data_IF_992341561734
#
_entry.id   IF_992341561734
#
_cell.length_a   1.000
_cell.length_b   1.000
_cell.length_c   1.000
_cell.angle_alpha   90.00
_cell.angle_beta   90.00
_cell.angle_gamma   90.00
#
_symmetry.space_group_name_H-M   'P 1'
#
loop_
_entity.id
_entity.type
_entity.pdbx_description
1 polymer ?
#
# COMPACT_ATOMS: atom_id res chain seq x y z
N UNK A 1 3.04 9.14 11.29
CA UNK A 1 1.88 8.66 10.35
C UNK A 1 1.14 7.85 11.86
N UNK A 2 0.26 7.85 12.23
CA UNK A 2 -0.80 6.80 13.08
C UNK A 2 -1.64 5.90 11.70
N UNK A 3 -1.89 5.37 13.17
CA UNK A 3 -2.63 3.74 12.09
C UNK A 3 -4.32 4.15 12.43
N UNK A 4 -5.26 4.41 11.54
CA UNK A 4 -6.64 4.00 11.65
C UNK A 4 -7.32 2.98 11.86
N UNK A 5 -7.94 2.85 13.33
CA UNK A 5 -8.04 1.20 13.31
C UNK A 5 -9.84 1.24 12.74
N UNK A 6 -9.96 0.36 12.03
CA UNK A 6 -11.12 0.02 11.52
C UNK A 6 -11.91 -1.05 12.59
N UNK A 7 -13.45 -0.47 13.14
CA UNK A 7 -13.70 -1.46 14.24
C UNK A 7 -15.22 -2.12 13.74
N UNK A 8 -15.27 -3.47 14.30
CA UNK A 8 -17.04 -3.81 14.17
C UNK A 8 -17.99 -2.87 14.78
N UNK A 9 -19.22 -3.26 14.99
CA UNK A 9 -20.00 -2.33 15.96
C UNK A 9 -19.63 -2.49 16.91
N UNK A 10 -18.98 -4.21 17.99
CA UNK A 10 -18.74 -4.62 18.91
C UNK A 10 -17.44 -3.78 19.49
N UNK A 11 -16.47 -2.72 19.08
CA UNK A 11 -15.71 -2.39 19.23
C UNK A 11 -14.17 -2.90 18.78
N UNK A 12 -13.99 -4.11 18.36
CA UNK A 12 -13.12 -5.24 17.76
C UNK A 12 -12.55 -4.00 16.80
N UNK A 13 -11.22 -4.61 17.08
CA UNK A 13 -10.05 -3.91 15.52
C UNK A 13 -9.99 -5.24 14.69
N UNK A 14 -10.60 -4.53 13.32
CA UNK A 14 -10.61 -6.21 11.91
C UNK A 14 -9.19 -5.77 11.26
N UNK A 15 -8.80 -4.05 11.25
CA UNK A 15 -7.89 -3.54 10.59
C UNK A 15 -7.21 -2.43 10.70
N UNK A 16 -6.31 -2.24 10.02
CA UNK A 16 -5.93 -0.70 10.08
C UNK A 16 -5.38 0.05 8.85
N UNK A 17 -5.85 1.50 8.62
CA UNK A 17 -5.47 2.22 7.68
C UNK A 17 -4.40 3.02 8.08
N UNK A 18 -3.59 2.65 6.92
CA UNK A 18 -2.42 3.61 6.60
C UNK A 18 -2.84 4.88 5.47
N UNK A 19 -2.62 6.18 5.50
CA UNK A 19 -2.56 6.80 4.41
C UNK A 19 -1.51 7.79 3.98
N UNK A 20 -1.40 7.00 2.88
CA UNK A 20 0.40 7.67 1.95
C UNK A 20 -0.44 9.08 1.22
N UNK A 21 0.10 10.24 1.30
CA UNK A 21 0.12 11.36 0.94
C UNK A 21 0.23 11.43 -0.85
N UNK A 22 -0.42 11.98 -1.46
CA UNK A 22 -0.36 11.72 -3.11
C UNK A 22 0.78 12.58 -3.89
N UNK A 23 1.38 13.00 -2.81
CA UNK A 23 2.74 13.55 -3.17
C UNK A 23 4.33 12.56 -2.75
N UNK A 24 3.60 11.82 -1.79
CA UNK A 24 4.04 10.61 -1.20
C UNK A 24 4.36 9.69 -2.28
N UNK A 25 3.08 9.09 -2.32
CA UNK A 25 2.85 7.77 -3.29
C UNK A 25 3.66 8.24 -4.86
N UNK A 26 3.62 9.33 -5.06
CA UNK A 26 4.46 9.43 -6.65
C UNK A 26 6.02 9.77 -6.33
N UNK A 27 6.51 10.09 -5.24
CA UNK A 27 7.93 10.28 -5.06
C UNK A 27 8.56 8.84 -4.65
N UNK A 28 7.68 7.83 -4.11
CA UNK A 28 7.63 6.30 -3.84
C UNK A 28 7.57 5.94 -5.29
N UNK A 29 7.12 6.06 -6.30
CA UNK A 29 6.79 5.42 -7.65
C UNK A 29 5.92 4.54 -7.85
N UNK A 30 4.88 4.75 -7.23
CA UNK A 30 3.49 4.35 -6.67
C UNK A 30 2.61 4.82 -7.66
N UNK A 31 2.46 5.95 -8.41
CA UNK A 31 1.91 6.52 -9.02
C UNK A 31 2.34 6.16 -10.40
N UNK A 32 1.74 5.66 -11.32
CA UNK A 32 2.04 5.97 -13.22
C UNK A 32 2.24 7.17 -13.46
N UNK A 33 2.89 7.88 -14.56
CA UNK A 33 2.81 8.44 -15.26
C UNK A 33 1.53 9.25 -15.63
N UNK A 34 0.63 8.27 -15.82
CA UNK A 34 -1.06 8.49 -16.83
C UNK A 34 -1.93 8.85 -15.56
N UNK A 35 -1.20 8.71 -13.76
CA UNK A 35 -1.86 8.73 -12.90
C UNK A 35 -2.36 7.71 -12.09
N UNK A 36 -2.69 6.61 -12.97
CA UNK A 36 -2.94 5.21 -12.36
C UNK A 36 -2.36 4.72 -11.39
N UNK A 37 -2.78 4.26 -10.26
CA UNK A 37 -1.64 3.17 -9.48
C UNK A 37 -0.96 2.25 -9.74
N UNK A 38 0.20 2.19 -9.72
CA UNK A 38 0.97 0.30 -9.75
C UNK A 38 0.77 -0.42 -9.27
N UNK A 39 0.61 -1.12 -9.45
CA UNK A 39 0.60 -2.91 -9.00
C UNK A 39 1.86 -2.89 -7.50
N UNK A 40 1.40 -2.96 -6.36
CA UNK A 40 1.77 -2.86 -5.00
C UNK A 40 1.97 -4.44 -4.82
N UNK A 41 3.27 -4.90 -4.34
CA UNK A 41 2.97 -6.04 -2.94
C UNK A 41 3.48 -5.46 -1.72
N UNK A 42 2.69 -6.19 -0.82
CA UNK A 42 2.93 -5.73 0.75
C UNK A 42 3.85 -7.58 1.10
N UNK A 43 4.81 -6.73 2.07
CA UNK A 43 5.88 -7.66 2.94
C UNK A 43 5.64 -7.66 3.86
N UNK A 44 5.31 -8.66 5.44
CA UNK A 44 5.24 -8.22 6.61
C UNK A 44 6.61 -9.18 7.31
N UNK A 45 7.54 -8.29 7.71
CA UNK A 45 7.78 -8.76 8.83
C UNK A 45 7.78 -8.81 9.95
N UNK A 46 7.35 -10.02 10.58
CA UNK A 46 7.18 -10.23 11.95
C UNK A 46 7.82 -10.07 13.30
N UNK A 47 9.23 -10.47 12.95
CA UNK A 47 10.53 -9.85 13.58
C UNK A 47 10.54 -8.71 14.27
N UNK A 48 10.88 -7.69 12.78
CA UNK A 48 11.12 -6.60 13.06
C UNK A 48 9.86 -5.65 13.22
N UNK A 49 8.65 -6.37 12.88
CA UNK A 49 7.23 -5.10 13.15
C UNK A 49 7.18 -4.39 12.38
N UNK A 50 7.71 -4.75 10.82
CA UNK A 50 7.82 -3.61 9.91
C UNK A 50 6.39 -4.38 8.46
N UNK A 51 5.97 -3.39 7.88
CA UNK A 51 4.68 -3.61 7.04
C UNK A 51 5.37 -2.41 6.08
N UNK A 52 6.07 -3.55 4.66
CA UNK A 52 6.35 -2.62 3.68
C UNK A 52 5.75 -2.60 2.33
N UNK A 53 5.37 -1.59 1.38
CA UNK A 53 4.88 -1.71 0.03
C UNK A 53 5.68 -1.19 -0.92
N UNK A 54 5.73 -1.96 -1.52
CA UNK A 54 6.81 -1.73 -2.68
C UNK A 54 5.99 -1.87 -4.00
N UNK A 55 6.12 -1.50 -5.04
CA UNK A 55 6.20 -1.58 -6.48
C UNK A 55 6.64 -3.09 -7.02
N UNK A 56 5.55 -3.86 -6.94
CA UNK A 56 5.48 -5.25 -7.53
C UNK A 56 5.90 -5.06 -9.37
N UNK A 57 7.36 -4.97 -9.51
CA UNK A 57 7.92 -4.98 -11.23
C UNK A 57 7.58 -6.15 -12.19
N UNK A 58 7.86 -7.19 -11.25
CA UNK A 58 7.21 -8.08 -12.59
C UNK A 58 5.59 -8.61 -12.39
N UNK A 59 5.36 -7.62 -11.74
CA UNK A 59 3.12 -7.79 -12.25
C UNK A 59 3.00 -6.30 -13.01
N UNK A 60 4.03 -5.75 -12.69
CA UNK A 60 3.71 -4.38 -13.54
C UNK A 60 4.06 -4.42 -14.88
N UNK A 61 5.18 -5.33 -15.10
CA UNK A 61 5.76 -5.69 -16.31
C UNK A 61 4.97 -6.32 -17.57
N UNK A 62 4.41 -7.72 -16.62
CA UNK A 62 3.71 -8.60 -17.49
C UNK A 62 2.37 -8.36 -17.66
N UNK A 63 2.06 -6.81 -17.33
CA UNK A 63 0.29 -7.06 -17.46
C UNK A 63 -0.15 -6.19 -18.68
N UNK A 64 -1.55 -6.99 -19.39
CA UNK A 64 -2.10 -6.38 -20.33
C UNK A 64 -3.00 -5.93 -20.41
N UNK A 65 -3.09 -4.71 -19.70
CA UNK A 65 -4.19 -3.75 -19.49
C UNK A 65 -3.54 -2.43 -20.70
N UNK A 66 -2.85 -2.68 -21.16
CA UNK A 66 -1.95 -1.41 -22.38
C UNK A 66 -3.13 -0.64 -23.25
#
# INVERSE_FOLDING_TARGET
MRLTPRKRPDGHITAYFATVGSKEARDAGFIRPDGNSRILKKVVDTEKGTLTFQVDWEAEENRTDL
#
